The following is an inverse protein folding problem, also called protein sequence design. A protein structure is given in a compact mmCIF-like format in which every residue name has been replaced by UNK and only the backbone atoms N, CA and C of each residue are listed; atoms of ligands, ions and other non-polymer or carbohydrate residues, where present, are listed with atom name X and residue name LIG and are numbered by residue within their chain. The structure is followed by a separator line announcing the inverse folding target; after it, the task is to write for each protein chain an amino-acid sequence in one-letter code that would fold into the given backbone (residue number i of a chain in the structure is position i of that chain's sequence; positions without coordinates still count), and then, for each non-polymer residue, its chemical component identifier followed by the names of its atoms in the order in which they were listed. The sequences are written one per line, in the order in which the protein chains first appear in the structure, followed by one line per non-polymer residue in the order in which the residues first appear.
data_IF_340897256284
#
_entry.id   IF_340897256284
#
_cell.length_a   1.000
_cell.length_b   1.000
_cell.length_c   1.000
_cell.angle_alpha   90.00
_cell.angle_beta   90.00
_cell.angle_gamma   90.00
#
_symmetry.space_group_name_H-M   'P 1'
#
loop_
_entity.id
_entity.type
_entity.pdbx_description
1 polymer ?
#
# COMPACT_ATOMS: atom_id res chain seq x y z
N UNK A 1 -7.79 -13.50 8.52
CA UNK A 1 -6.88 -13.69 7.46
C UNK A 1 -7.13 -14.46 5.78
N UNK A 2 -8.06 -15.28 5.80
CA UNK A 2 -8.72 -15.92 4.34
C UNK A 2 -9.25 -14.55 3.69
N UNK A 3 -9.89 -13.93 4.26
CA UNK A 3 -10.91 -13.20 3.85
C UNK A 3 -10.19 -11.56 2.90
N UNK A 4 -9.21 -11.11 3.56
CA UNK A 4 -8.40 -10.16 2.83
C UNK A 4 -7.65 -10.65 1.87
N UNK A 5 -6.99 -11.97 2.09
CA UNK A 5 -6.38 -12.88 1.62
C UNK A 5 -6.82 -12.82 0.30
N UNK A 6 -7.83 -13.75 0.04
CA UNK A 6 -9.07 -13.74 -0.94
C UNK A 6 -9.46 -12.71 -1.89
N UNK A 7 -9.71 -11.48 -1.42
CA UNK A 7 -9.49 -10.66 -1.81
C UNK A 7 -8.68 -9.79 -2.65
N UNK A 8 -7.79 -9.44 -2.80
CA UNK A 8 -6.39 -9.94 -2.75
C UNK A 8 -6.00 -10.13 -4.24
N UNK A 9 -6.21 -11.42 -4.31
CA UNK A 9 -5.94 -12.48 -5.40
C UNK A 9 -7.27 -12.21 -6.63
N UNK A 10 -8.20 -12.03 -5.75
CA UNK A 10 -9.45 -11.57 -6.93
C UNK A 10 -9.33 -9.83 -7.55
N UNK A 11 -8.62 -9.12 -7.00
CA UNK A 11 -8.35 -7.91 -7.36
C UNK A 11 -7.38 -8.06 -8.56
N UNK A 12 -5.95 -8.89 -8.12
CA UNK A 12 -5.21 -9.00 -8.84
C UNK A 12 -5.94 -9.80 -10.16
N UNK A 13 -6.47 -10.95 -10.08
CA UNK A 13 -7.06 -11.38 -11.03
C UNK A 13 -8.00 -10.57 -12.05
N UNK A 14 -8.49 -9.16 -11.26
CA UNK A 14 -9.61 -8.39 -12.34
C UNK A 14 -8.56 -7.38 -12.82
N UNK A 15 -6.92 -7.18 -12.31
CA UNK A 15 -6.38 -5.89 -12.67
C UNK A 15 -7.25 -5.16 -12.01
N UNK A 16 -7.80 -4.93 -10.84
CA UNK A 16 -7.90 -3.67 -10.31
C UNK A 16 -7.44 -3.27 -9.71
N UNK A 17 -6.66 -2.29 -10.08
CA UNK A 17 -5.27 -1.57 -8.94
C UNK A 17 -6.12 -0.44 -8.21
N UNK A 18 -7.32 0.30 -8.85
CA UNK A 18 -7.54 0.76 -7.73
C UNK A 18 -7.99 0.21 -6.03
N UNK A 19 -8.48 -1.22 -6.51
CA UNK A 19 -9.30 -2.01 -5.36
C UNK A 19 -7.82 -2.61 -4.82
N UNK A 20 -6.73 -2.76 -5.66
CA UNK A 20 -5.16 -3.08 -4.95
C UNK A 20 -4.43 -1.89 -3.88
N UNK A 21 -4.98 -0.66 -4.40
CA UNK A 21 -4.46 0.32 -3.23
C UNK A 21 -5.10 0.00 -2.70
N UNK A 22 -6.31 -0.15 -1.95
CA UNK A 22 -6.94 0.14 -0.56
C UNK A 22 -6.70 -1.45 0.07
N UNK A 23 -6.87 -3.01 -0.75
CA UNK A 23 -6.57 -3.69 0.18
C UNK A 23 -5.17 -3.85 0.54
N UNK A 24 -3.83 -3.49 0.07
CA UNK A 24 -2.70 -3.30 0.26
C UNK A 24 -3.13 -2.25 1.91
N UNK A 25 -3.30 -1.32 1.79
CA UNK A 25 -3.34 -0.29 3.00
C UNK A 25 -4.25 -1.16 4.17
N UNK A 26 -5.24 -1.71 3.95
CA UNK A 26 -5.94 -2.54 5.16
C UNK A 26 -4.75 -3.61 5.17
N UNK A 27 -4.33 -4.55 4.83
CA UNK A 27 -3.27 -5.44 4.70
C UNK A 27 -2.21 -4.78 5.55
N UNK A 28 -1.62 -3.66 4.98
CA UNK A 28 -0.83 -3.01 6.21
C UNK A 28 -1.07 -2.38 8.09
N UNK A 29 -2.54 -2.17 7.81
CA UNK A 29 -2.92 -1.64 8.91
C UNK A 29 -3.63 -3.16 9.85
N UNK A 30 -3.26 -4.10 9.11
CA UNK A 30 -3.85 -5.45 9.87
C UNK A 30 -2.38 -6.06 10.45
N UNK A 31 -1.05 -5.72 9.83
CA UNK A 31 -0.02 -6.52 9.82
C UNK A 31 0.61 -6.33 11.43
N UNK A 32 1.35 -7.31 11.94
CA UNK A 32 1.61 -7.52 13.48
C UNK A 32 3.06 -7.20 13.15
N UNK A 33 3.81 -6.83 12.39
CA UNK A 33 4.84 -6.10 12.58
C UNK A 33 5.01 -5.06 11.42
N UNK A 34 6.00 -4.51 11.89
CA UNK A 34 6.30 -3.14 10.83
C UNK A 34 7.29 -2.78 9.58
N UNK A 35 7.58 -4.21 9.58
CA UNK A 35 8.21 -4.70 7.94
C UNK A 35 7.32 -5.55 7.30
N UNK A 36 6.68 -6.42 7.71
CA UNK A 36 5.38 -6.62 6.66
C UNK A 36 4.10 -5.33 6.67
N UNK A 37 4.15 -4.30 7.59
CA UNK A 37 3.24 -3.46 7.30
C UNK A 37 3.68 -2.53 6.07
N UNK A 38 4.91 -2.15 6.40
CA UNK A 38 5.72 -1.59 5.46
C UNK A 38 6.14 -2.57 4.12
N UNK A 39 6.20 -4.00 3.64
CA UNK A 39 6.16 -4.47 2.50
C UNK A 39 4.67 -4.10 1.47
N UNK A 40 3.04 -4.22 2.51
CA UNK A 40 2.27 -3.99 2.01
C UNK A 40 1.88 -2.28 1.75
N UNK A 41 2.41 -1.47 2.59
CA UNK A 41 2.52 0.01 2.00
C UNK A 41 3.09 0.10 1.15
N UNK A 42 4.40 -0.29 0.60
CA UNK A 42 5.23 -0.35 -0.78
C UNK A 42 4.18 -0.52 -1.61
N UNK A 43 3.60 -1.83 -1.67
CA UNK A 43 2.92 -2.18 -2.96
C UNK A 43 1.76 -1.42 -2.90
N UNK A 44 0.59 -1.15 -2.06
CA UNK A 44 -0.32 0.14 -1.95
C UNK A 44 0.49 1.47 -3.15
N UNK A 45 1.41 2.05 -2.72
CA UNK A 45 1.98 3.28 -3.01
C UNK A 45 2.28 3.00 -4.34
N UNK A 46 2.94 1.75 -4.98
CA UNK A 46 3.24 1.90 -6.48
C UNK A 46 2.04 1.29 -7.34
N UNK A 47 0.69 1.01 -6.51
CA UNK A 47 -0.24 1.03 -7.75
C UNK A 47 -1.10 2.53 -7.67
N UNK A 48 -1.06 3.00 -6.55
CA UNK A 48 -1.22 4.36 -6.74
C UNK A 48 -0.69 5.05 -7.33
N UNK A 49 0.76 5.43 -7.46
CA UNK A 49 1.53 6.24 -8.60
C UNK A 49 1.43 6.10 -9.61
N UNK A 50 1.02 4.40 -10.02
CA UNK A 50 1.09 3.93 -11.58
C UNK A 50 -0.67 4.50 -12.08
N UNK A 51 -1.69 4.73 -10.92
CA UNK A 51 -2.90 4.99 -11.03
C UNK A 51 -3.00 6.78 -11.34
N UNK A 52 -1.75 7.57 -10.86
CA UNK A 52 -1.71 8.51 -10.45
C UNK A 52 -2.76 9.45 -9.57
N UNK A 53 -2.60 8.41 -8.50
CA UNK A 53 -3.70 9.04 -6.92
C UNK A 53 -3.05 9.57 -6.12
N UNK A 54 -3.18 10.25 -5.58
CA UNK A 54 -3.06 11.15 -4.72
C UNK A 54 -2.55 10.89 -3.47
N UNK A 55 -3.04 9.73 -3.28
CA UNK A 55 -3.15 8.69 -1.87
C UNK A 55 -1.71 8.28 -1.96
N UNK A 56 -0.76 8.61 -3.16
CA UNK A 56 0.27 7.75 -2.89
C UNK A 56 1.80 8.31 -2.31
N UNK A 57 0.76 10.17 -1.98
CA UNK A 57 1.97 10.98 -1.16
C UNK A 57 2.06 10.46 0.09
N UNK A 58 0.33 10.43 0.83
CA UNK A 58 0.32 9.50 2.24
C UNK A 58 0.68 8.29 2.31
N UNK A 59 0.56 7.36 1.45
CA UNK A 59 1.50 6.20 1.67
C UNK A 59 3.15 6.64 1.57
N UNK A 60 4.26 7.31 1.03
CA UNK A 60 5.09 7.63 0.95
C UNK A 60 4.93 7.94 2.14
N UNK A 61 4.78 9.12 2.73
CA UNK A 61 4.82 10.09 3.88
C UNK A 61 5.15 8.61 5.16
N UNK A 62 4.11 7.78 4.90
CA UNK A 62 3.65 6.72 5.81
C UNK A 62 4.80 5.83 5.99
N UNK A 63 5.79 6.09 5.14
CA UNK A 63 6.68 4.79 4.69
C UNK A 63 8.10 5.44 5.13
N UNK A 64 8.37 7.27 5.00
CA UNK A 64 9.24 7.80 5.39
C UNK A 64 9.53 7.91 7.01
N UNK A 65 7.95 7.94 7.59
CA UNK A 65 8.03 7.59 9.25
C UNK A 65 8.75 6.53 9.66
N UNK A 66 8.68 5.40 9.07
CA UNK A 66 9.36 4.51 8.95
C UNK A 66 10.42 4.34 8.78
N UNK A 67 10.98 5.14 7.45
CA UNK A 67 12.59 5.22 7.36
C UNK A 67 12.36 4.70 6.44
N UNK A 68 11.58 4.02 5.88
CA UNK A 68 11.29 3.23 4.44
C UNK A 68 11.85 3.63 2.89
N UNK A 69 11.41 5.22 2.95
CA UNK A 69 11.07 5.96 2.11
C UNK A 69 11.43 7.40 2.65
N UNK A 70 11.61 8.55 1.57
CA UNK A 70 11.79 9.89 1.68
C UNK A 70 10.93 10.76 1.78
N UNK A 71 10.41 11.80 2.85
CA UNK A 71 9.38 12.45 2.08
C UNK A 71 9.47 13.61 1.16
N UNK A 72 8.52 13.43 0.39
CA UNK A 72 8.55 14.72 -0.69
C UNK A 72 8.47 15.95 -0.01
N UNK A 73 8.45 16.55 0.86
CA UNK A 73 8.52 17.40 1.64
C UNK A 73 9.78 18.07 1.87
N UNK A 74 10.81 17.29 1.43
CA UNK A 74 12.39 17.56 1.41
C UNK A 74 13.19 18.17 0.46
N UNK A 75 12.20 18.50 -0.43
CA UNK A 75 13.06 20.06 -1.63
C UNK A 75 12.40 20.82 -1.82
#
# INVERSE_FOLDING_TARGET
MSDLNDRLLAAHAAEDKCALVDLYTEAADQAADIDSACFYLTHAMVFALELGLPVANDLRRRLAQQGRETDLSEN
#
